data_IF_186719866650
#
_entry.id   IF_186719866650
#
_cell.length_a   1.000
_cell.length_b   1.000
_cell.length_c   1.000
_cell.angle_alpha   90.00
_cell.angle_beta   90.00
_cell.angle_gamma   90.00
#
_symmetry.space_group_name_H-M   'P 1'
#
loop_
_entity.id
_entity.type
_entity.pdbx_description
1 polymer ?
#
# COMPACT_ATOMS: atom_id res chain seq x y z
N UNK A 1 -12.59 11.38 2.77
CA UNK A 1 -12.63 10.57 1.75
C UNK A 1 -12.36 9.13 2.96
N UNK A 2 -12.77 7.93 2.56
CA UNK A 2 -12.45 6.82 2.87
C UNK A 2 -11.11 5.88 2.13
N UNK A 3 -10.28 5.44 2.77
CA UNK A 3 -9.42 4.60 2.08
C UNK A 3 -9.20 3.03 2.75
N UNK A 4 -8.88 2.18 2.03
CA UNK A 4 -8.96 0.62 2.91
C UNK A 4 -7.47 0.28 2.79
N UNK A 5 -6.82 -0.42 3.07
CA UNK A 5 -5.88 -1.09 2.39
C UNK A 5 -5.78 -2.52 2.94
N UNK A 6 -5.61 -4.16 1.91
CA UNK A 6 -5.73 -5.04 2.37
C UNK A 6 -4.65 -5.94 1.94
N UNK A 7 -4.01 -6.47 2.63
CA UNK A 7 -2.71 -7.87 1.40
C UNK A 7 -3.67 -8.71 1.66
N UNK A 8 -4.24 -9.59 1.13
CA UNK A 8 -5.43 -10.44 0.89
C UNK A 8 -4.81 -11.72 0.71
N UNK A 9 -3.30 -11.79 0.58
CA UNK A 9 -2.20 -13.02 0.44
C UNK A 9 -3.34 -14.30 -1.05
N UNK A 10 -3.77 -13.91 -1.94
CA UNK A 10 -4.07 -14.60 -2.78
C UNK A 10 -5.72 -13.88 -3.25
N UNK A 11 -5.96 -13.48 -4.09
CA UNK A 11 -7.38 -12.63 -4.01
C UNK A 11 -8.50 -13.52 -4.33
N UNK A 12 -8.27 -14.76 -5.02
CA UNK A 12 -9.25 -16.00 -5.48
C UNK A 12 -9.44 -16.89 -4.10
N UNK A 13 -8.36 -16.87 -3.70
CA UNK A 13 -8.94 -17.32 -1.97
C UNK A 13 -10.12 -16.68 -1.14
N UNK A 14 -9.51 -14.97 -0.93
CA UNK A 14 -10.59 -14.29 -0.48
C UNK A 14 -12.01 -14.20 -0.53
N UNK A 15 -11.38 -14.27 -1.96
CA UNK A 15 -12.68 -13.98 -3.20
C UNK A 15 -14.01 -14.73 -2.65
N UNK A 16 -13.32 -16.27 -2.57
CA UNK A 16 -14.09 -17.37 -2.07
C UNK A 16 -14.71 -17.32 -0.74
N UNK A 17 -14.48 -16.45 0.32
CA UNK A 17 -14.30 -16.17 1.76
C UNK A 17 -15.51 -14.58 1.59
N UNK A 18 -15.94 -13.45 0.69
CA UNK A 18 -16.89 -12.96 0.90
C UNK A 18 -16.16 -11.50 0.71
N UNK A 19 -15.19 -11.43 -0.23
CA UNK A 19 -14.34 -10.04 -0.58
C UNK A 19 -15.19 -9.30 -1.34
N UNK A 20 -16.22 -9.38 -1.79
CA UNK A 20 -16.84 -8.16 -2.64
C UNK A 20 -17.29 -7.90 -1.61
N UNK A 21 -18.74 -8.56 -0.73
CA UNK A 21 -19.79 -8.48 0.36
C UNK A 21 -18.43 -7.50 1.83
N UNK A 22 -17.64 -7.46 1.27
CA UNK A 22 -16.34 -7.23 2.74
C UNK A 22 -16.08 -5.97 2.30
N UNK A 23 -15.78 -5.87 0.88
CA UNK A 23 -15.35 -4.54 0.53
C UNK A 23 -16.71 -3.13 0.22
N UNK A 24 -17.81 -3.85 -0.58
CA UNK A 24 -19.09 -3.21 0.20
C UNK A 24 -19.19 -2.50 1.02
N UNK A 25 -18.97 -3.85 2.64
CA UNK A 25 -19.74 -3.05 4.15
C UNK A 25 -18.46 -2.31 4.32
N UNK A 26 -17.36 -2.25 3.89
CA UNK A 26 -15.89 -0.87 4.11
C UNK A 26 -16.60 0.31 3.54
N UNK A 27 -17.00 0.21 2.57
CA UNK A 27 -17.96 1.44 1.46
C UNK A 27 -16.56 2.09 1.20
N UNK A 28 -15.22 1.99 1.09
CA UNK A 28 -14.30 2.91 0.87
C UNK A 28 -14.31 3.67 -0.47
N UNK A 29 -13.73 4.75 -0.53
CA UNK A 29 -13.55 5.56 -2.41
C UNK A 29 -12.45 5.43 -2.67
N UNK A 30 -11.42 4.40 -2.16
CA UNK A 30 -10.16 4.03 -2.97
C UNK A 30 -9.78 2.45 -1.52
N UNK A 31 -9.96 1.49 -2.50
CA UNK A 31 -9.32 -0.04 -1.94
C UNK A 31 -7.89 -0.02 -2.57
N UNK A 32 -6.71 -0.89 -1.61
CA UNK A 32 -5.42 -0.84 -2.04
C UNK A 32 -5.76 -2.27 -1.75
N UNK A 33 -4.97 -3.14 -2.31
CA UNK A 33 -4.54 -4.94 -2.31
C UNK A 33 -3.16 -5.20 -2.65
N UNK A 34 -3.04 -5.81 -1.99
CA UNK A 34 -1.84 -6.60 -2.12
C UNK A 34 -1.81 -7.59 -1.69
N UNK A 35 -0.34 -8.67 -2.43
CA UNK A 35 -0.18 -9.94 -2.90
C UNK A 35 -1.45 -10.80 -3.32
N UNK A 36 -2.09 -10.04 -4.47
CA UNK A 36 -3.50 -10.67 -5.38
C UNK A 36 -2.41 -11.68 -5.98
N UNK A 37 -1.71 -11.90 -6.35
CA UNK A 37 -0.77 -13.62 -6.76
C UNK A 37 -1.97 -13.52 -7.91
N UNK A 38 -2.25 -12.76 -9.23
CA UNK A 38 -3.00 -12.97 -10.32
C UNK A 38 -2.28 -12.86 -11.52
N UNK A 39 -2.99 -13.16 -12.27
CA UNK A 39 -2.68 -12.91 -14.13
C UNK A 39 -3.63 -11.90 -14.59
N UNK A 40 -3.31 -10.90 -15.88
CA UNK A 40 -4.62 -10.46 -16.14
C UNK A 40 -5.61 -11.59 -16.59
N UNK A 41 -6.83 -11.38 -16.08
CA UNK A 41 -8.46 -12.31 -16.68
C UNK A 41 -8.19 -13.58 -15.62
N UNK A 42 -7.41 -13.50 -14.51
CA UNK A 42 -7.82 -14.61 -13.76
C UNK A 42 -8.84 -14.68 -12.72
N UNK A 43 -9.14 -13.28 -12.37
CA UNK A 43 -9.95 -12.66 -11.93
C UNK A 43 -11.28 -11.97 -12.38
N UNK A 44 -13.30 -12.19 -12.14
CA UNK A 44 -13.74 -11.40 -12.62
C UNK A 44 -14.08 -10.92 -11.07
N UNK A 45 -14.67 -9.75 -10.89
CA UNK A 45 -14.88 -8.76 -9.08
C UNK A 45 -16.36 -8.59 -9.55
N UNK A 46 -17.15 -8.29 -9.30
CA UNK A 46 -18.28 -7.76 -9.09
C UNK A 46 -18.68 -6.17 -8.18
N UNK A 47 -17.78 -5.38 -8.33
CA UNK A 47 -17.79 -4.46 -7.78
C UNK A 47 -17.62 -3.31 -8.56
N UNK A 48 -19.23 -2.99 -9.54
CA UNK A 48 -19.40 -1.98 -10.43
C UNK A 48 -19.17 -0.66 -10.44
N UNK A 49 -19.18 -0.06 -9.07
CA UNK A 49 -18.56 0.94 -8.74
C UNK A 49 -17.21 1.45 -8.64
N UNK A 50 -16.24 0.28 -9.19
CA UNK A 50 -15.67 1.12 -8.38
C UNK A 50 -14.38 0.74 -10.47
N UNK A 51 -13.20 1.37 -10.38
CA UNK A 51 -12.73 1.49 -11.60
C UNK A 51 -11.33 0.62 -11.05
N UNK A 52 -10.92 -0.03 -11.94
CA UNK A 52 -9.59 -1.45 -11.42
C UNK A 52 -8.32 -1.28 -12.29
N UNK A 53 -6.93 -1.04 -10.87
CA UNK A 53 -5.75 -0.55 -11.77
C UNK A 53 -5.28 -1.90 -11.32
N UNK A 54 -4.35 -2.63 -12.15
CA UNK A 54 -3.41 -3.76 -11.35
C UNK A 54 -2.19 -3.87 -12.03
N UNK A 55 -1.49 -4.08 -10.71
CA UNK A 55 0.12 -4.11 -11.22
C UNK A 55 1.08 -5.77 -11.42
N UNK A 56 0.84 -6.62 -12.06
CA UNK A 56 1.27 -8.02 -11.87
C UNK A 56 2.91 -8.35 -11.89
N UNK A 57 2.94 -9.07 -11.34
CA UNK A 57 4.51 -10.29 -11.36
C UNK A 57 4.89 -10.80 -12.37
N UNK A 58 5.92 -10.95 -12.85
CA UNK A 58 6.13 -12.03 -14.01
C UNK A 58 6.20 -13.01 -13.69
N UNK A 59 6.65 -13.64 -12.74
CA UNK A 59 6.43 -15.14 -11.73
C UNK A 59 4.66 -15.15 -11.24
N UNK A 60 4.18 -15.72 -12.53
CA UNK A 60 2.87 -16.29 -11.92
C UNK A 60 2.76 -16.42 -11.02
N UNK A 61 1.26 -16.16 -9.64
CA UNK A 61 0.86 -16.63 -8.60
C UNK A 61 1.92 -16.21 -7.50
N UNK A 62 2.31 -14.86 -7.77
CA UNK A 62 3.07 -14.43 -7.11
C UNK A 62 3.11 -12.85 -6.79
N UNK A 63 2.69 -12.39 -5.74
CA UNK A 63 2.88 -10.90 -5.62
C UNK A 63 1.90 -10.24 -5.86
N UNK A 64 1.98 -9.67 -6.72
CA UNK A 64 1.19 -8.00 -7.61
C UNK A 64 0.36 -7.31 -6.74
N UNK A 65 0.06 -6.15 -6.90
CA UNK A 65 -0.89 -5.50 -6.38
C UNK A 65 -2.22 -4.79 -6.96
N UNK A 66 -2.97 -4.03 -6.68
CA UNK A 66 -4.28 -3.79 -7.28
C UNK A 66 -5.11 -2.50 -6.30
N UNK A 67 -5.45 -1.34 -7.13
CA UNK A 67 -6.50 -0.22 -6.64
C UNK A 67 -7.26 -0.44 -7.17
N UNK A 68 -8.75 0.02 -6.41
CA UNK A 68 -10.17 -0.14 -6.75
C UNK A 68 -10.29 1.56 -6.43
N UNK A 69 -10.80 2.44 -7.35
CA UNK A 69 -11.37 3.31 -6.97
C UNK A 69 -12.85 3.48 -7.56
N UNK A 70 -13.58 4.79 -6.75
CA UNK A 70 -14.61 5.16 -7.29
C UNK A 70 -14.33 6.41 -8.02
N UNK A 71 -13.38 6.97 -7.88
CA UNK A 71 -13.12 8.43 -8.28
C UNK A 71 -12.20 8.12 -9.67
N UNK A 72 -12.28 8.65 -10.94
CA UNK A 72 -11.15 8.21 -12.24
C UNK A 72 -10.18 9.21 -12.19
N UNK A 73 -9.23 8.87 -11.37
CA UNK A 73 -7.41 9.41 -11.51
C UNK A 73 -7.20 9.97 -12.58
N UNK A 74 -5.82 11.08 -12.39
CA UNK A 74 -5.62 12.10 -14.15
C UNK A 74 -4.51 10.73 -14.23
N UNK A 75 -3.75 9.65 -13.69
CA UNK A 75 -2.88 9.10 -14.33
C UNK A 75 -2.78 7.90 -13.26
N UNK A 76 -2.16 6.70 -13.82
CA UNK A 76 -1.68 5.64 -13.24
C UNK A 76 -0.50 5.07 -13.85
N UNK A 77 0.68 5.06 -12.57
CA UNK A 77 1.60 4.55 -12.74
C UNK A 77 1.99 3.26 -12.17
N UNK A 78 2.90 2.49 -12.71
CA UNK A 78 3.21 0.89 -12.26
C UNK A 78 4.68 0.99 -12.34
N UNK A 79 4.90 0.64 -10.81
CA UNK A 79 6.22 0.30 -10.52
C UNK A 79 6.81 1.69 -10.21
N UNK A 80 8.46 1.43 -10.24
CA UNK A 80 9.23 2.39 -9.89
C UNK A 80 10.35 3.22 -11.03
N UNK A 81 10.18 2.97 -12.05
CA UNK A 81 10.60 3.15 -13.25
C UNK A 81 11.83 2.01 -13.30
N UNK A 82 12.27 1.27 -12.97
CA UNK A 82 13.45 -0.04 -13.08
C UNK A 82 12.71 -1.39 -13.59
N UNK A 83 13.05 -1.86 -14.14
CA UNK A 83 12.49 -3.64 -14.94
C UNK A 83 12.83 -4.92 -13.82
N UNK A 84 14.16 -4.38 -13.03
CA UNK A 84 14.12 -5.18 -12.03
C UNK A 84 13.77 -4.87 -10.42
N UNK A 85 13.33 -4.20 -10.23
CA UNK A 85 12.83 -3.67 -8.91
C UNK A 85 11.23 -3.65 -9.45
N UNK A 86 10.94 -3.26 -10.17
CA UNK A 86 9.47 -3.80 -10.44
C UNK A 86 8.93 -4.95 -11.11
N UNK A 87 9.62 -6.13 -11.94
CA UNK A 87 9.54 -7.55 -11.88
C UNK A 87 8.30 -8.08 -11.06
N UNK A 88 8.15 -7.85 -9.71
CA UNK A 88 7.18 -8.06 -8.75
C UNK A 88 6.13 -7.55 -8.79
N UNK A 89 5.71 -6.68 -9.34
CA UNK A 89 4.35 -5.69 -9.58
C UNK A 89 3.64 -5.40 -8.21
N UNK A 90 4.74 -4.68 -7.66
CA UNK A 90 4.66 -4.19 -6.08
C UNK A 90 4.37 -3.06 -5.88
N UNK A 91 3.96 -1.76 -6.87
CA UNK A 91 3.59 -0.84 -6.92
C UNK A 91 2.09 -0.21 -8.32
N UNK A 92 1.00 0.82 -7.16
CA UNK A 92 0.29 1.21 -8.14
C UNK A 92 0.20 2.57 -7.46
N UNK A 93 0.28 3.36 -8.35
CA UNK A 93 0.31 4.96 -8.00
C UNK A 93 -0.80 5.78 -9.00
N UNK A 94 -1.64 6.19 -8.23
CA UNK A 94 -2.80 7.11 -9.16
C UNK A 94 -2.91 8.55 -8.83
N UNK A 95 -2.90 9.25 -9.32
CA UNK A 95 -2.79 10.89 -9.61
C UNK A 95 -4.45 11.20 -9.52
N UNK A 96 -4.33 11.98 -8.23
CA UNK A 96 -5.65 12.91 -8.46
C UNK A 96 -5.54 14.15 -8.49
N UNK A 97 -6.81 15.18 -8.60
CA UNK A 97 -6.31 16.66 -8.30
C UNK A 97 -5.43 16.81 -7.52
N UNK A 98 -5.73 16.68 -6.05
CA UNK A 98 -5.02 17.20 -4.73
C UNK A 98 -4.31 16.03 -4.10
N UNK A 99 -4.18 15.30 -4.47
CA UNK A 99 -2.88 14.30 -4.18
C UNK A 99 -2.52 12.95 -5.06
N UNK A 100 -1.76 12.27 -4.33
CA UNK A 100 -0.91 10.63 -5.11
C UNK A 100 -1.46 9.80 -3.99
N UNK A 101 -1.86 8.70 -4.77
CA UNK A 101 -2.29 7.62 -3.58
C UNK A 101 -1.31 6.54 -4.42
N UNK A 102 -0.41 6.17 -3.27
CA UNK A 102 0.52 5.28 -3.99
C UNK A 102 -0.27 3.60 -3.10
N UNK A 103 -0.69 2.75 -3.43
CA UNK A 103 -0.49 1.14 -3.19
C UNK A 103 0.98 0.83 -2.79
N UNK A 104 1.41 -0.09 -1.73
CA UNK A 104 2.64 -0.55 -2.23
C UNK A 104 2.38 -2.14 -1.40
N UNK A 105 3.82 -3.27 -2.16
CA UNK A 105 3.65 -4.24 -1.37
C UNK A 105 5.32 -4.33 -1.25
N UNK A 106 5.57 -4.19 0.01
CA UNK A 106 7.24 -4.10 0.06
C UNK A 106 7.77 -5.65 -0.28
N UNK A 107 9.01 -5.24 -0.76
CA UNK A 107 9.69 -7.10 -0.90
C UNK A 107 10.06 -7.57 0.67
N UNK A 108 9.54 -8.89 1.43
CA UNK A 108 10.14 -9.34 2.47
C UNK A 108 11.59 -9.96 2.43
N UNK A 109 12.14 -9.98 3.35
CA UNK A 109 13.58 -9.85 3.48
C UNK A 109 14.37 -11.21 3.29
N UNK A 110 13.04 -12.27 3.97
CA UNK A 110 12.97 -13.68 3.65
C UNK A 110 13.70 -14.20 5.18
N UNK A 111 13.73 -15.74 5.52
CA UNK A 111 14.63 -16.16 6.35
C UNK A 111 15.66 -15.46 6.06
N UNK A 112 16.55 -15.30 7.34
CA UNK A 112 18.39 -15.34 7.40
C UNK A 112 18.68 -13.80 6.56
N UNK A 113 17.15 -13.42 6.37
CA UNK A 113 17.70 -12.23 5.60
C UNK A 113 18.36 -12.36 4.12
N UNK A 114 17.99 -13.05 3.86
CA UNK A 114 18.83 -14.08 2.71
C UNK A 114 18.12 -12.78 1.28
N UNK A 115 17.46 -11.59 1.35
CA UNK A 115 16.94 -10.95 0.32
C UNK A 115 17.23 -9.33 0.98
N UNK A 116 18.00 -9.04 2.10
CA UNK A 116 18.00 -8.12 3.30
C UNK A 116 18.39 -6.92 1.86
N UNK A 117 19.93 -7.27 0.87
CA UNK A 117 20.41 -6.31 0.11
C UNK A 117 19.25 -5.80 -1.15
N UNK A 118 18.58 -6.51 -1.28
CA UNK A 118 17.47 -6.25 -2.54
C UNK A 118 16.54 -5.30 -1.61
N UNK A 119 16.07 -5.23 -0.65
CA UNK A 119 15.17 -5.06 0.66
C UNK A 119 15.49 -3.31 1.08
N UNK A 120 16.91 -3.42 0.92
CA UNK A 120 17.19 -1.73 1.34
C UNK A 120 17.70 -0.91 0.10
N UNK A 121 17.81 -2.02 -0.92
CA UNK A 121 18.04 -0.83 -2.50
C UNK A 121 16.49 -0.44 -2.87
N UNK A 122 15.46 -1.22 -2.70
CA UNK A 122 13.95 -1.28 -3.39
C UNK A 122 13.49 -0.10 -1.93
N UNK A 123 13.69 0.15 -0.51
CA UNK A 123 13.41 0.94 0.10
C UNK A 123 13.66 2.12 0.07
N UNK A 124 15.13 2.57 -0.39
CA UNK A 124 15.59 3.62 -0.96
C UNK A 124 15.06 4.02 -2.22
N UNK A 125 14.59 3.25 -3.05
CA UNK A 125 13.96 3.55 -4.46
C UNK A 125 12.71 3.91 -4.34
N UNK A 126 12.40 3.52 -3.27
CA UNK A 126 10.51 3.81 -3.02
C UNK A 126 10.07 4.78 -2.30
N UNK A 127 11.22 5.47 -1.27
CA UNK A 127 11.22 6.61 -0.64
C UNK A 127 11.55 7.83 -1.49
N UNK A 128 12.63 7.48 -2.34
CA UNK A 128 12.75 8.45 -3.03
C UNK A 128 11.67 8.96 -4.87
N UNK A 129 11.03 7.63 -4.43
CA UNK A 129 10.06 7.42 -5.72
C UNK A 129 8.40 8.40 -5.04
N UNK A 130 8.33 8.46 -3.58
CA UNK A 130 7.16 9.15 -2.99
C UNK A 130 7.62 10.51 -2.88
N UNK A 131 8.76 10.65 -2.26
CA UNK A 131 9.19 11.94 -2.83
C UNK A 131 9.15 13.15 -3.59
N UNK A 132 10.00 12.24 -4.98
CA UNK A 132 9.24 12.62 -6.05
C UNK A 132 8.52 13.26 -6.53
N UNK A 133 7.04 11.92 -6.44
CA UNK A 133 5.51 12.42 -6.46
C UNK A 133 5.02 13.89 -5.98
N UNK A 134 5.73 13.66 -4.36
CA UNK A 134 5.89 14.70 -3.60
C UNK A 134 5.82 16.12 -4.26
N UNK A 135 7.13 16.29 -4.78
CA UNK A 135 7.41 17.26 -5.31
C UNK A 135 7.23 17.38 -6.64
N UNK A 136 6.26 16.87 -7.38
CA UNK A 136 5.96 16.51 -8.63
C UNK A 136 6.78 16.51 -9.54
N UNK A 137 7.70 15.32 -9.35
CA UNK A 137 8.78 14.89 -10.78
C UNK A 137 8.43 13.25 -10.56
N UNK A 138 8.15 13.29 -11.55
CA UNK A 138 8.06 11.61 -12.34
C UNK A 138 9.27 10.55 -12.39
N UNK A 139 9.90 9.47 -12.29
CA UNK A 139 10.26 9.10 -12.68
C UNK A 139 10.84 8.82 -14.41
N UNK A 140 11.84 9.02 -15.23
CA UNK A 140 11.50 8.92 -16.60
C UNK A 140 11.18 7.71 -17.15
N UNK A 141 11.42 6.85 -16.56
CA UNK A 141 11.50 5.04 -16.95
C UNK A 141 9.80 4.84 -16.40
N UNK A 142 9.24 5.60 -15.95
CA UNK A 142 7.81 4.94 -14.89
C UNK A 142 6.97 4.25 -15.83
N UNK A 143 6.34 2.86 -15.94
CA UNK A 143 4.98 2.73 -16.83
C UNK A 143 4.04 3.77 -16.49
N UNK A 144 3.35 4.15 -17.67
CA UNK A 144 2.07 5.67 -17.31
C UNK A 144 0.91 4.73 -18.18
N UNK A 145 -0.13 4.60 -17.25
CA UNK A 145 -1.36 4.28 -18.29
C UNK A 145 -2.15 5.30 -17.37
N UNK A 146 -2.62 5.73 -19.25
CA UNK A 146 -4.04 6.86 -18.85
C UNK A 146 -5.65 6.46 -18.63
N UNK A 147 -6.27 6.63 -18.29
CA UNK A 147 -7.36 6.06 -18.19
C UNK A 147 -8.34 6.78 -19.06
N UNK A 148 -9.07 5.51 -19.87
CA UNK A 148 -9.79 6.36 -20.68
C UNK A 148 -11.02 7.24 -20.18
N UNK A 149 -11.57 7.91 -21.13
CA UNK A 149 -12.51 9.17 -20.27
C UNK A 149 -13.66 8.59 -20.22
N UNK A 150 -14.25 8.65 -18.97
CA UNK A 150 -15.33 7.84 -18.60
C UNK A 150 -16.64 8.67 -18.92
N UNK A 151 -17.82 7.97 -19.47
CA UNK A 151 -18.95 9.13 -19.62
C UNK A 151 -19.45 10.29 -18.31
N UNK A 152 -19.67 11.40 -18.77
CA UNK A 152 -20.48 12.19 -18.11
C UNK A 152 -19.60 12.95 -16.85
N UNK A 153 -17.69 12.73 -17.62
CA UNK A 153 -16.90 13.76 -16.84
C UNK A 153 -16.48 14.65 -17.45
N UNK A 154 -16.10 15.54 -16.93
CA UNK A 154 -15.52 16.88 -17.20
C UNK A 154 -13.73 16.25 -18.63
N UNK A 155 -13.66 16.97 -19.17
CA UNK A 155 -12.75 16.21 -20.01
C UNK A 155 -11.17 16.10 -20.01
N UNK A 156 -10.60 15.00 -19.31
CA UNK A 156 -9.25 15.09 -18.36
C UNK A 156 -8.12 15.29 -19.20
N UNK A 157 -8.37 15.46 -20.79
CA UNK A 157 -7.50 15.91 -21.91
C UNK A 157 -7.21 17.39 -21.38
N UNK A 158 -8.08 18.00 -20.63
CA UNK A 158 -7.90 19.49 -20.88
C UNK A 158 -6.83 19.83 -19.87
N UNK A 159 -6.57 18.58 -18.57
CA UNK A 159 -5.57 18.95 -17.49
C UNK A 159 -4.17 18.67 -17.90
N UNK A 160 -3.74 19.82 -17.61
CA UNK A 160 -2.27 19.69 -17.53
C UNK A 160 -1.84 18.15 -16.98
N UNK A 161 -1.21 17.16 -17.57
CA UNK A 161 -0.66 15.74 -17.11
C UNK A 161 0.55 16.19 -17.26
N UNK A 162 1.38 15.83 -15.64
CA UNK A 162 2.63 15.38 -15.78
C UNK A 162 3.37 14.13 -16.55
N UNK A 163 4.14 14.50 -17.46
CA UNK A 163 5.00 13.64 -18.25
C UNK A 163 5.71 12.97 -17.20
N UNK A 164 6.41 11.60 -17.55
CA UNK A 164 7.41 11.38 -17.30
C UNK A 164 8.85 12.12 -17.61
N UNK A 165 9.40 12.22 -16.53
CA UNK A 165 10.83 13.22 -16.29
C UNK A 165 10.41 14.92 -16.60
N UNK A 166 9.43 15.19 -16.87
CA UNK A 166 8.91 16.53 -16.52
C UNK A 166 8.41 16.87 -14.49
N UNK A 167 8.52 17.84 -14.72
CA UNK A 167 8.20 18.88 -13.32
C UNK A 167 6.52 18.77 -13.32
N UNK A 168 6.06 18.33 -12.33
CA UNK A 168 4.51 18.92 -12.22
C UNK A 168 4.48 20.17 -10.48
N UNK A 169 3.27 20.76 -10.45
CA UNK A 169 2.71 21.50 -9.20
C UNK A 169 3.17 20.53 -7.97
N UNK A 170 3.70 20.19 -7.09
CA UNK A 170 4.00 19.78 -5.65
C UNK A 170 2.34 19.30 -5.52
N UNK A 171 2.14 17.96 -5.18
CA UNK A 171 1.18 17.12 -4.50
C UNK A 171 1.51 16.12 -3.23
N UNK A 172 0.90 16.23 -2.36
CA UNK A 172 0.71 15.23 -1.27
C UNK A 172 0.52 14.05 -1.54
N UNK A 173 1.32 12.67 -0.94
CA UNK A 173 1.08 11.77 -0.90
C UNK A 173 0.16 11.08 0.29
N UNK A 174 -0.68 9.86 -0.30
CA UNK A 174 -1.05 9.06 0.24
C UNK A 174 -0.59 7.59 0.70
N UNK A 175 0.14 6.85 1.13
CA UNK A 175 0.79 5.63 0.54
C UNK A 175 0.23 4.83 1.58
N UNK A 176 -0.77 3.72 1.18
CA UNK A 176 -0.71 2.60 2.35
C UNK A 176 0.12 1.35 1.60
N UNK A 177 -0.13 -0.15 2.34
CA UNK A 177 0.04 -1.39 1.96
C UNK A 177 0.70 -1.94 2.89
N UNK A 178 1.37 -3.36 2.37
CA UNK A 178 2.09 -3.83 3.47
C UNK A 178 3.86 -3.21 3.29
N UNK A 179 3.64 -2.91 4.49
CA UNK A 179 5.44 -2.66 4.24
C UNK A 179 6.50 -3.84 4.65
N UNK A 180 6.04 -5.28 5.60
CA UNK A 180 6.68 -6.17 5.95
C UNK A 180 7.65 -5.76 6.83
N UNK A 181 7.04 -4.77 7.70
CA UNK A 181 8.30 -4.34 8.84
C UNK A 181 7.26 -3.68 10.24
N UNK A 182 7.63 -4.41 11.31
CA UNK A 182 7.74 -3.87 12.57
C UNK A 182 8.07 -2.73 12.97
N UNK A 183 7.65 -1.44 12.53
CA UNK A 183 8.77 -0.16 12.83
C UNK A 183 9.12 -0.40 14.40
N UNK A 184 8.13 -0.09 15.50
CA UNK A 184 8.40 -0.38 16.76
C UNK A 184 8.55 -1.63 17.66
N UNK A 185 9.10 -1.57 19.22
CA UNK A 185 8.60 -3.25 19.67
C UNK A 185 7.50 -3.02 19.95
N UNK A 186 6.49 -1.79 19.97
CA UNK A 186 4.69 -1.88 20.13
C UNK A 186 3.99 -2.38 18.90
N UNK A 187 4.99 -2.33 17.77
CA UNK A 187 4.13 -2.82 16.55
C UNK A 187 4.49 -4.90 16.63
N UNK A 188 4.98 -5.28 17.44
CA UNK A 188 4.66 -6.48 17.65
C UNK A 188 4.64 -7.00 18.80
N UNK A 189 3.79 -9.12 19.24
CA UNK A 189 3.36 -9.52 20.08
C UNK A 189 4.82 -9.65 20.95
N UNK A 190 5.97 -10.25 20.49
CA UNK A 190 7.25 -10.52 20.82
C UNK A 190 8.54 -9.99 20.40
N UNK A 191 8.62 -9.02 20.62
CA UNK A 191 9.62 -8.33 20.13
C UNK A 191 10.99 -8.77 20.37
N UNK A 192 11.47 -9.16 21.78
CA UNK A 192 13.27 -9.65 21.75
C UNK A 192 13.18 -11.37 20.81
N UNK A 193 12.19 -12.51 20.85
CA UNK A 193 12.56 -13.17 19.94
C UNK A 193 12.79 -13.33 18.56
N UNK A 194 12.00 -11.66 18.12
CA UNK A 194 12.03 -11.43 16.68
C UNK A 194 13.14 -10.65 16.07
N UNK A 195 13.98 -10.01 17.18
CA UNK A 195 15.16 -8.88 16.89
C UNK A 195 15.91 -9.50 16.00
N UNK A 196 16.33 -9.21 14.45
CA UNK A 196 17.14 -9.47 13.64
C UNK A 196 17.00 -10.34 13.08
N UNK A 197 15.45 -10.47 12.65
CA UNK A 197 14.64 -11.31 12.02
C UNK A 197 13.78 -10.51 10.59
N UNK A 198 13.37 -11.04 9.44
CA UNK A 198 12.57 -10.51 8.45
C UNK A 198 11.57 -9.76 9.23
N UNK A 199 11.26 -8.64 8.66
CA UNK A 199 10.06 -7.86 9.13
C UNK A 199 10.45 -6.91 10.77
N UNK A 200 11.50 -7.46 11.13
CA UNK A 200 12.16 -7.11 12.40
C UNK A 200 13.52 -6.97 12.57
N UNK A 201 13.97 -6.35 11.94
CA UNK A 201 15.83 -6.06 11.42
C UNK A 201 16.03 -4.84 11.69
N UNK A 202 17.50 -4.38 12.14
CA UNK A 202 17.76 -2.88 12.50
C UNK A 202 17.80 -2.48 11.13
N UNK A 203 17.74 -3.31 9.80
CA UNK A 203 18.24 -2.77 8.58
C UNK A 203 16.78 -1.97 8.25
N UNK A 204 16.08 -3.23 8.21
CA UNK A 204 14.60 -2.87 7.71
C UNK A 204 13.48 -1.81 8.39
N UNK A 205 13.93 -1.79 10.01
CA UNK A 205 13.51 -0.48 10.86
C UNK A 205 14.11 0.86 10.48
N UNK A 206 15.68 0.56 10.34
CA UNK A 206 16.21 1.95 10.04
C UNK A 206 15.66 2.69 8.20
N UNK A 207 15.67 2.09 7.39
CA UNK A 207 14.59 2.43 6.05
C UNK A 207 13.16 2.69 6.67
N UNK A 208 12.64 2.07 7.41
CA UNK A 208 11.02 2.79 7.72
C UNK A 208 11.14 4.08 8.47
N UNK A 209 12.35 4.35 9.28
CA UNK A 209 12.91 5.37 9.97
C UNK A 209 13.20 6.50 8.81
N UNK A 210 13.70 6.20 8.20
CA UNK A 210 14.31 7.09 6.57
C UNK A 210 12.79 7.42 5.93
N UNK A 211 12.28 6.31 5.67
CA UNK A 211 10.71 6.97 5.24
C UNK A 211 10.08 8.02 5.88
N UNK A 212 10.16 7.90 7.55
CA UNK A 212 8.81 8.40 8.32
C UNK A 212 9.95 10.09 8.03
N UNK A 213 11.10 9.69 8.43
CA UNK A 213 12.18 11.52 8.51
C UNK A 213 12.32 11.85 6.89
N UNK A 214 11.88 11.48 5.93
CA UNK A 214 11.57 12.54 4.66
C UNK A 214 10.37 12.88 4.97
N UNK A 215 9.43 13.01 5.36
CA UNK A 215 8.35 14.03 5.95
C UNK A 215 7.06 13.02 5.72
N UNK A 216 6.99 11.65 6.10
CA UNK A 216 5.74 11.18 5.84
C UNK A 216 5.23 11.00 7.25
N UNK A 217 3.88 10.87 7.24
CA UNK A 217 3.54 10.54 9.13
C UNK A 217 2.83 8.83 9.21
N UNK A 218 3.28 8.26 10.33
CA UNK A 218 2.56 7.08 10.64
C UNK A 218 1.02 7.34 10.88
N UNK A 219 -0.26 7.32 10.52
CA UNK A 219 -1.61 7.95 10.60
C UNK A 219 -1.53 7.19 12.11
N UNK A 220 -1.91 5.93 12.07
CA UNK A 220 -1.86 5.01 12.96
C UNK A 220 -1.42 5.05 14.55
N UNK A 221 -0.08 5.70 14.54
CA UNK A 221 0.84 5.78 15.41
C UNK A 221 0.82 7.16 15.92
N UNK A 222 0.33 8.41 14.83
CA UNK A 222 -0.09 9.77 15.52
C UNK A 222 -1.39 9.66 16.05
N UNK A 223 -2.19 9.04 16.09
CA UNK A 223 -3.64 9.02 16.49
C UNK A 223 -3.37 8.04 17.89
N UNK A 224 -2.43 6.91 17.80
CA UNK A 224 -3.10 6.14 18.96
C UNK A 224 -1.39 5.42 19.21
N UNK A 225 -0.94 6.84 19.66
CA UNK A 225 0.92 6.69 20.13
C UNK A 225 1.16 5.30 21.25
N UNK A 226 0.30 5.10 22.17
CA UNK A 226 0.50 4.05 23.00
C UNK A 226 -0.44 2.68 22.98
N UNK A 227 -0.99 2.83 22.07
CA UNK A 227 -2.02 1.51 21.94
C UNK A 227 -1.00 0.10 21.65
N UNK A 228 -1.49 -0.63 22.48
CA UNK A 228 -0.58 -2.31 22.28
C UNK A 228 -1.62 -2.98 22.03
N UNK A 229 -1.01 -3.94 21.41
CA UNK A 229 -1.80 -5.49 20.70
C UNK A 229 -2.70 -4.46 19.76
N UNK A 230 -2.15 -3.95 18.95
CA UNK A 230 -3.00 -3.56 17.64
C UNK A 230 -2.29 -4.14 16.68
N UNK A 231 -2.45 -5.15 15.51
CA UNK A 231 -1.60 -5.64 14.74
C UNK A 231 -3.20 -6.00 13.37
N UNK A 232 -2.61 -6.10 12.34
CA UNK A 232 -2.67 -6.09 11.11
C UNK A 232 -2.21 -7.89 10.45
N UNK A 233 -1.33 -8.29 10.98
CA UNK A 233 -1.06 -9.45 10.44
C UNK A 233 -0.75 -10.43 11.79
N UNK A 234 -1.01 -11.84 11.74
CA UNK A 234 -0.95 -13.17 12.29
C UNK A 234 -0.94 -14.30 11.41
N UNK A 235 0.61 -14.89 12.15
CA UNK A 235 1.05 -16.40 11.31
C UNK A 235 -0.37 -17.31 11.68
N UNK A 236 -0.59 -18.19 10.23
CA UNK A 236 -1.55 -19.02 10.29
C UNK A 236 -1.09 -20.27 11.21
N UNK A 237 0.10 -20.22 11.85
CA UNK A 237 0.72 -21.29 12.74
C UNK A 237 0.54 -21.02 14.16
N UNK A 238 0.14 -21.90 15.32
CA UNK A 238 0.42 -21.93 16.63
C UNK A 238 -0.81 -21.21 17.26
N UNK A 239 -2.20 -21.05 16.28
CA UNK A 239 -3.40 -20.19 16.59
C UNK A 239 -3.34 -18.75 16.80
N UNK A 240 -2.29 -18.29 15.93
CA UNK A 240 -1.25 -16.74 16.08
C UNK A 240 -2.31 -15.74 16.63
N UNK A 241 -3.78 -15.47 15.73
CA UNK A 241 -4.62 -14.72 15.27
C UNK A 241 -5.57 -14.85 16.90
N UNK A 242 -5.72 -15.95 17.27
CA UNK A 242 -6.63 -16.62 18.79
C UNK A 242 -5.87 -15.46 19.54
N UNK A 243 -4.46 -15.77 19.65
CA UNK A 243 -4.03 -15.07 20.90
C UNK A 243 -3.53 -14.08 20.92
N UNK A 244 -3.66 -13.29 20.14
CA UNK A 244 -3.33 -11.90 19.39
C UNK A 244 -2.02 -12.05 19.27
N UNK A 245 -1.00 -13.03 18.95
CA UNK A 245 0.43 -13.09 18.50
C UNK A 245 0.49 -12.74 17.00
N UNK A 246 0.51 -11.08 16.84
CA UNK A 246 0.37 -10.21 15.69
C UNK A 246 1.27 -9.47 15.57
N UNK A 247 1.74 -8.85 14.14
CA UNK A 247 2.34 -7.66 14.15
C UNK A 247 1.69 -6.79 13.24
N UNK A 248 2.17 -5.15 13.53
CA UNK A 248 1.53 -4.17 12.16
C UNK A 248 2.60 -4.20 11.18
N UNK A 249 2.20 -4.46 10.26
CA UNK A 249 2.87 -4.05 8.71
C UNK A 249 2.26 -3.95 7.86
N UNK A 250 0.81 -3.31 8.21
CA UNK A 250 0.28 -2.76 6.72
C UNK A 250 -0.24 -1.28 7.69
N UNK A 251 -0.06 -0.16 6.70
CA UNK A 251 0.39 0.99 7.45
C UNK A 251 -0.71 1.80 6.29
N UNK A 252 -0.75 3.32 6.63
CA UNK A 252 -1.26 4.37 5.96
C UNK A 252 -0.19 5.24 6.45
N UNK A 253 0.56 6.03 5.44
CA UNK A 253 1.18 6.84 5.58
C UNK A 253 1.19 8.12 4.61
N UNK A 254 0.91 9.14 5.24
CA UNK A 254 0.83 10.81 4.38
C UNK A 254 1.44 11.52 4.61
N UNK A 255 1.88 12.49 3.74
CA UNK A 255 2.75 13.86 3.47
C UNK A 255 2.35 14.30 5.06
N UNK A 256 3.59 14.96 5.99
CA UNK A 256 3.44 16.36 6.80
C UNK A 256 1.95 16.86 6.46
N UNK A 257 1.77 17.39 5.19
CA UNK A 257 1.24 18.29 4.93
C UNK A 257 -0.46 17.89 4.88
N UNK A 258 -0.92 16.72 5.15
CA UNK A 258 -1.79 15.78 5.18
C UNK A 258 -2.36 15.49 6.81
N UNK A 259 -1.51 15.39 7.53
CA UNK A 259 -1.26 14.68 9.18
C UNK A 259 -2.41 15.70 9.84
N UNK A 260 -2.47 16.55 9.67
CA UNK A 260 -3.74 17.62 10.42
C UNK A 260 -5.20 17.27 9.93
N UNK A 261 -5.27 16.29 8.51
CA UNK A 261 -6.04 16.48 7.94
C UNK A 261 -6.93 14.83 8.33
N UNK A 262 -6.00 14.10 8.93
CA UNK A 262 -6.23 12.59 9.50
C UNK A 262 -7.45 12.76 10.37
N UNK A 263 -8.61 12.16 9.75
CA UNK A 263 -9.84 12.20 10.76
C UNK A 263 -9.84 10.79 11.79
N UNK A 264 -8.96 10.04 11.47
CA UNK A 264 -9.35 8.42 11.63
C UNK A 264 -8.34 7.69 11.07
N UNK A 265 -7.75 6.41 11.97
CA UNK A 265 -7.12 5.50 11.57
C UNK A 265 -7.18 4.42 11.78
N UNK A 266 -7.63 2.89 11.25
CA UNK A 266 -8.31 1.63 12.19
C UNK A 266 -7.54 0.86 11.62
N UNK A 267 -7.96 -0.23 12.58
CA UNK A 267 -7.44 -1.41 12.00
C UNK A 267 -8.45 -2.39 12.45
N UNK A 268 -9.59 -2.76 11.01
CA UNK A 268 -10.23 -4.34 11.32
C UNK A 268 -9.89 -5.47 11.54
N UNK A 269 -9.44 -5.96 12.65
CA UNK A 269 -9.21 -7.07 12.87
C UNK A 269 -9.92 -7.97 12.93
N UNK A 270 -11.60 -7.25 13.25
CA UNK A 270 -12.53 -8.45 13.19
C UNK A 270 -12.83 -8.85 11.92
N UNK A 271 -12.39 -8.13 10.61
CA UNK A 271 -12.21 -8.74 9.28
C UNK A 271 -11.77 -10.01 9.18
N UNK A 272 -11.57 -11.20 8.70
CA UNK A 272 -11.29 -12.89 8.31
C UNK A 272 -11.20 -12.63 6.93
N UNK A 273 -10.61 -13.38 6.32
CA UNK A 273 -10.54 -14.07 4.99
C UNK A 273 -8.96 -14.13 4.68
N UNK A 274 -8.03 -13.04 4.78
CA UNK A 274 -6.33 -13.19 5.10
C UNK A 274 -5.62 -13.67 6.19
N UNK A 275 -4.63 -13.67 6.00
CA UNK A 275 -4.07 -13.77 7.58
C UNK A 275 -3.06 -12.55 7.53
N UNK A 276 -3.63 -11.68 7.11
CA UNK A 276 -3.43 -9.72 7.45
C UNK A 276 -5.75 -9.89 7.54
N UNK A 277 -5.51 -8.58 8.10
CA UNK A 277 -6.68 -8.09 7.93
C UNK A 277 -6.69 -6.43 7.35
N UNK A 278 -7.65 -5.88 7.06
CA UNK A 278 -7.65 -4.65 6.52
C UNK A 278 -7.18 -3.49 7.61
N UNK A 279 -6.42 -2.54 7.15
CA UNK A 279 -6.44 -1.10 7.87
C UNK A 279 -7.02 -0.07 7.27
N UNK A 280 -7.29 1.05 7.94
CA UNK A 280 -8.11 1.97 7.11
C UNK A 280 -8.05 3.43 7.56
N UNK A 281 -8.00 4.72 6.64
CA UNK A 281 -8.33 5.92 6.94
C UNK A 281 -8.89 6.56 6.19
N UNK A 282 -9.24 7.60 7.38
CA UNK A 282 -10.14 9.08 6.68
C UNK A 282 -9.67 10.24 6.61
N UNK A 283 -9.52 10.72 5.65
CA UNK A 283 -9.42 12.37 5.57
C UNK A 283 -10.09 13.30 4.91
N UNK A 284 -9.94 14.62 5.45
CA UNK A 284 -11.01 15.45 5.27
C UNK A 284 -10.22 16.15 4.52
N UNK A 285 -10.65 15.90 2.65
CA UNK A 285 -9.20 16.67 1.68
C UNK A 285 -10.56 17.54 0.77
#
# INVERSE_FOLDING_TARGET
MRFISWNVNGLRAVQKKGFEDIVCELDADIVALQETKLQEGQATLDLPQYREYWSYAEKKGYSGTAVFTKEQPLQVLHGLGSDYLDAEGRIVALEFPQFWFVDVYTPNAQNELARIAHRMEWDDAFRDFCKGLEEGVLPADVPVQRPAPGEGHVCISELPLTQPGETAAPKPVVMCGDFNVAHQEIDLKNPGPNRGKAGFSDEERGKFTDLLEAGFVDTFRRLHPDVTGAYSWWSYRFKARQTNAGWRIDYFLVSESLAPKVASACIYDEVYGSDHCPVGLELEL
#
